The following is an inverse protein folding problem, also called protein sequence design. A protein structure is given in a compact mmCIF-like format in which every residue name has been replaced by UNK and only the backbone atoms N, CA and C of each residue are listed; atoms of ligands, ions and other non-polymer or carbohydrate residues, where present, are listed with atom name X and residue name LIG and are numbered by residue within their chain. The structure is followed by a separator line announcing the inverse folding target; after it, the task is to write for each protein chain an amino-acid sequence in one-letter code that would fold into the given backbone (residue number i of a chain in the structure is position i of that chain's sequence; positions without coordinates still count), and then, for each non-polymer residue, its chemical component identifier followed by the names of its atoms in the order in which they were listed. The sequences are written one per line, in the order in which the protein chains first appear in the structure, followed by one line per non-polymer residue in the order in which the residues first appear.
data_IF_426402109236
#
_entry.id   IF_426402109236
#
_cell.length_a   1.000
_cell.length_b   1.000
_cell.length_c   1.000
_cell.angle_alpha   90.00
_cell.angle_beta   90.00
_cell.angle_gamma   90.00
#
_symmetry.space_group_name_H-M   'P 1'
#
loop_
_entity.id
_entity.type
_entity.pdbx_description
1 polymer ?
#
# COMPACT_ATOMS: atom_id res chain seq x y z
N UNK A 1 -0.42 -13.58 2.41
CA UNK A 1 0.19 -15.16 2.10
C UNK A 1 0.30 -15.56 3.56
N UNK A 2 1.11 -17.06 3.64
CA UNK A 2 0.93 -17.69 4.43
C UNK A 2 1.99 -18.05 5.43
N UNK A 3 1.68 -18.19 6.78
CA UNK A 3 2.70 -18.33 7.64
C UNK A 3 3.80 -18.98 6.79
N UNK A 4 3.92 -20.10 6.46
CA UNK A 4 4.07 -21.11 6.21
C UNK A 4 5.46 -20.67 4.45
N UNK A 5 5.11 -19.86 4.05
CA UNK A 5 5.72 -18.66 2.99
C UNK A 5 5.99 -17.48 3.00
N UNK A 6 6.21 -17.36 3.87
CA UNK A 6 6.48 -16.04 5.01
C UNK A 6 7.86 -15.35 3.78
N UNK A 7 9.06 -16.39 4.14
CA UNK A 7 10.36 -15.56 3.82
C UNK A 7 10.58 -15.56 2.31
N UNK A 8 10.02 -16.69 1.64
CA UNK A 8 10.02 -16.83 -0.02
C UNK A 8 8.96 -15.86 -0.41
N UNK A 9 8.02 -15.31 0.04
CA UNK A 9 7.09 -14.45 -0.64
C UNK A 9 7.90 -12.80 -0.51
N UNK A 10 8.77 -12.81 0.75
CA UNK A 10 9.44 -11.76 0.85
C UNK A 10 10.51 -11.88 -0.08
N UNK A 11 11.20 -12.75 -0.40
CA UNK A 11 12.25 -12.99 -1.30
C UNK A 11 11.62 -12.58 -2.86
N UNK A 12 10.88 -13.07 -3.21
CA UNK A 12 10.28 -13.07 -4.37
C UNK A 12 9.53 -11.40 -4.65
N UNK A 13 8.79 -10.78 -3.79
CA UNK A 13 9.04 -9.34 -3.87
C UNK A 13 10.41 -8.64 -4.14
N UNK A 14 11.21 -8.84 -2.92
CA UNK A 14 12.40 -7.76 -3.40
C UNK A 14 13.14 -7.91 -4.51
N UNK A 15 12.98 -9.70 -5.24
CA UNK A 15 13.53 -9.77 -6.87
C UNK A 15 12.56 -9.00 -7.53
N UNK A 16 11.43 -9.12 -7.62
CA UNK A 16 10.56 -8.22 -8.34
C UNK A 16 10.78 -6.69 -8.43
N UNK A 17 10.95 -6.15 -7.45
CA UNK A 17 11.10 -4.87 -6.83
C UNK A 17 12.98 -4.43 -7.55
N UNK A 18 13.57 -5.27 -7.45
CA UNK A 18 15.11 -5.61 -8.20
C UNK A 18 14.72 -5.13 -9.75
N UNK A 19 13.88 -6.45 -10.55
CA UNK A 19 13.71 -6.46 -11.73
C UNK A 19 12.54 -4.92 -12.15
N UNK A 20 11.84 -4.95 -11.52
CA UNK A 20 11.29 -3.84 -12.24
C UNK A 20 12.01 -2.48 -12.72
N UNK A 21 13.28 -2.10 -12.24
CA UNK A 21 14.31 -0.91 -12.39
C UNK A 21 14.76 -1.50 -13.83
N UNK A 22 14.93 -2.68 -14.45
CA UNK A 22 15.81 -3.98 -15.17
C UNK A 22 15.07 -4.21 -16.63
N UNK A 23 13.78 -4.70 -16.20
CA UNK A 23 13.19 -5.69 -17.08
C UNK A 23 11.77 -4.65 -18.00
N UNK A 24 12.06 -4.33 -19.52
CA UNK A 24 11.04 -4.02 -19.80
C UNK A 24 9.65 -4.62 -19.65
N UNK A 25 8.84 -2.97 -19.17
CA UNK A 25 7.26 -3.61 -19.32
C UNK A 25 6.87 -3.56 -20.40
N UNK A 26 5.78 -4.98 -20.56
CA UNK A 26 5.15 -4.78 -21.49
C UNK A 26 4.16 -3.96 -21.78
N UNK A 27 3.62 -3.44 -22.89
CA UNK A 27 2.23 -2.82 -23.85
C UNK A 27 1.12 -3.26 -22.52
N UNK A 28 1.12 -4.81 -22.59
CA UNK A 28 -0.45 -5.40 -21.96
C UNK A 28 -0.07 -5.80 -20.22
N UNK A 29 1.07 -5.52 -19.35
CA UNK A 29 1.17 -5.11 -18.36
C UNK A 29 0.98 -3.73 -17.94
N UNK A 30 1.01 -2.95 -18.85
CA UNK A 30 0.72 -1.42 -18.41
C UNK A 30 -0.58 -1.43 -18.59
N UNK A 31 -1.27 -2.06 -19.63
CA UNK A 31 -2.57 -1.63 -20.22
C UNK A 31 -3.41 -2.63 -19.36
N UNK A 32 -3.23 -3.31 -18.70
CA UNK A 32 -3.59 -4.05 -17.18
C UNK A 32 -3.68 -2.94 -16.54
N UNK A 33 -2.75 -2.52 -16.11
CA UNK A 33 -2.87 -1.73 -14.87
C UNK A 33 -3.08 -0.79 -14.68
N UNK A 34 -3.06 -0.12 -15.91
CA UNK A 34 -4.50 1.32 -16.32
C UNK A 34 -5.38 0.85 -16.10
N UNK A 35 -5.91 -0.24 -17.00
CA UNK A 35 -7.67 -0.49 -16.89
C UNK A 35 -7.75 -0.95 -15.22
N UNK A 36 -7.15 -1.50 -14.62
CA UNK A 36 -7.50 -2.02 -12.70
C UNK A 36 -7.59 -0.94 -12.21
N UNK A 37 -6.17 0.59 -12.45
CA UNK A 37 -6.93 2.06 -11.82
C UNK A 37 -8.14 2.68 -11.88
N UNK A 38 -8.27 2.58 -13.90
CA UNK A 38 -9.52 2.95 -14.02
C UNK A 38 -11.00 2.83 -13.80
N UNK A 39 -11.06 1.13 -13.66
CA UNK A 39 -12.25 0.81 -13.42
C UNK A 39 -12.04 1.01 -12.01
N UNK A 40 -11.40 0.54 -11.37
CA UNK A 40 -11.53 0.86 -9.52
C UNK A 40 -11.93 2.36 -9.21
N UNK A 41 -11.75 3.00 -10.30
CA UNK A 41 -12.01 4.80 -10.24
C UNK A 41 -13.96 4.71 -9.83
N UNK A 42 -14.48 4.13 -10.07
CA UNK A 42 -15.75 4.07 -10.53
C UNK A 42 -16.85 3.87 -8.72
N UNK A 43 -15.70 3.18 -8.35
CA UNK A 43 -16.11 2.41 -6.82
C UNK A 43 -15.39 3.84 -5.48
N UNK A 44 -14.95 4.38 -6.28
CA UNK A 44 -14.71 5.95 -5.32
C UNK A 44 -15.99 6.83 -5.22
N UNK A 45 -16.70 7.01 -6.31
CA UNK A 45 -17.73 7.66 -6.53
C UNK A 45 -19.57 7.07 -6.41
N UNK A 46 -19.50 5.78 -6.09
CA UNK A 46 -20.57 4.98 -5.86
C UNK A 46 -21.45 5.73 -4.86
N UNK A 47 -21.27 6.37 -3.93
CA UNK A 47 -22.75 7.09 -3.32
C UNK A 47 -22.36 8.87 -3.47
N UNK A 48 -23.67 9.66 -2.97
CA UNK A 48 -23.34 11.31 -2.39
C UNK A 48 -22.12 11.43 -1.51
N UNK A 49 -22.24 10.75 -0.53
CA UNK A 49 -21.43 10.52 0.51
C UNK A 49 -19.75 10.72 0.37
N UNK A 50 -19.34 10.10 -0.69
CA UNK A 50 -18.15 9.35 -0.94
C UNK A 50 -17.80 10.68 -2.02
N UNK A 51 -18.74 11.00 -2.81
CA UNK A 51 -18.83 12.17 -3.63
C UNK A 51 -18.03 13.45 -2.93
N UNK A 52 -18.99 14.15 -1.96
CA UNK A 52 -18.67 14.92 -1.12
C UNK A 52 -17.27 14.85 -0.58
N UNK A 53 -17.29 13.59 0.36
CA UNK A 53 -16.15 13.80 0.78
C UNK A 53 -14.18 14.18 0.16
N UNK A 54 -14.95 13.34 -0.98
CA UNK A 54 -13.83 12.91 -2.15
C UNK A 54 -13.11 15.03 -2.26
N UNK A 55 -14.83 16.00 -2.09
CA UNK A 55 -14.99 17.09 -2.69
C UNK A 55 -13.95 17.77 -1.86
N UNK A 56 -14.49 17.84 -0.32
CA UNK A 56 -13.91 18.00 0.54
C UNK A 56 -12.58 18.09 1.01
N UNK A 57 -12.36 16.90 0.32
CA UNK A 57 -10.51 16.79 0.43
C UNK A 57 -9.55 17.27 -0.50
N UNK A 58 -10.33 17.65 -1.68
CA UNK A 58 -9.54 18.35 -2.62
C UNK A 58 -9.64 19.82 -2.60
N UNK A 59 -10.77 20.23 -1.79
CA UNK A 59 -10.79 21.79 -1.31
C UNK A 59 -9.78 21.89 -0.19
N UNK A 60 -9.78 21.09 0.88
CA UNK A 60 -9.00 21.39 1.72
C UNK A 60 -7.38 21.38 1.60
N UNK A 61 -7.08 20.21 0.73
CA UNK A 61 -5.77 20.44 0.17
C UNK A 61 -5.16 21.03 -1.08
N UNK A 62 -6.00 21.91 -1.25
CA UNK A 62 -5.99 22.89 -2.46
C UNK A 62 -5.58 22.50 -3.73
N UNK A 63 -6.00 20.94 -3.77
CA UNK A 63 -6.47 20.23 -5.80
C UNK A 63 -7.25 21.23 -6.72
N UNK A 64 -7.05 21.49 -7.96
CA UNK A 64 -7.86 21.99 -8.62
C UNK A 64 -9.07 20.83 -8.87
N UNK A 65 -10.29 22.17 -9.01
CA UNK A 65 -11.43 21.42 -9.33
C UNK A 65 -11.57 20.44 -10.60
N UNK A 66 -10.81 20.01 -11.14
CA UNK A 66 -10.62 19.38 -12.40
C UNK A 66 -9.28 18.45 -12.03
N UNK A 67 -9.25 17.86 -10.81
CA UNK A 67 -8.54 16.98 -10.84
C UNK A 67 -8.54 15.39 -10.98
N UNK A 68 -9.65 15.18 -10.89
CA UNK A 68 -9.95 14.23 -11.41
C UNK A 68 -10.47 13.71 -12.37
N UNK A 69 -10.68 14.37 -13.51
CA UNK A 69 -10.68 14.65 -14.75
C UNK A 69 -9.22 14.91 -15.53
N UNK A 70 -8.24 15.20 -14.79
CA UNK A 70 -6.99 14.88 -15.50
C UNK A 70 -6.09 14.11 -14.76
N UNK A 71 -6.41 13.62 -13.52
CA UNK A 71 -5.69 12.29 -13.02
C UNK A 71 -6.05 11.31 -13.82
N UNK A 72 -7.11 10.79 -14.29
CA UNK A 72 -7.72 9.86 -15.49
C UNK A 72 -6.80 9.89 -16.90
N UNK A 73 -6.69 11.24 -17.56
CA UNK A 73 -6.63 11.36 -18.61
C UNK A 73 -4.81 11.39 -18.55
N UNK A 74 -3.76 12.07 -17.23
CA UNK A 74 -2.76 10.96 -17.04
C UNK A 74 -2.47 9.88 -16.93
N UNK A 75 -3.38 9.04 -16.47
CA UNK A 75 -3.04 7.74 -16.01
C UNK A 75 -3.15 7.29 -17.50
N UNK A 76 -4.03 7.62 -18.47
CA UNK A 76 -4.32 6.81 -19.90
C UNK A 76 -2.59 7.29 -20.89
N UNK A 77 -1.98 8.04 -20.84
CA UNK A 77 -0.59 8.49 -21.04
C UNK A 77 0.68 8.06 -20.98
N UNK A 78 0.37 8.00 -19.16
CA UNK A 78 1.91 7.00 -18.75
C UNK A 78 2.10 5.91 -19.74
N UNK A 79 3.42 5.73 -19.89
CA UNK A 79 4.21 4.89 -21.07
C UNK A 79 4.89 3.75 -20.11
N UNK A 80 5.34 2.34 -20.61
CA UNK A 80 6.72 2.14 -19.52
C UNK A 80 7.70 2.43 -19.35
N UNK A 81 8.07 3.83 -20.58
CA UNK A 81 9.11 3.98 -20.22
C UNK A 81 8.98 5.08 -18.91
N UNK A 82 7.82 5.78 -18.57
CA UNK A 82 7.66 6.60 -17.21
C UNK A 82 7.75 5.67 -16.30
N UNK A 83 7.13 4.26 -16.15
CA UNK A 83 7.22 3.41 -15.31
C UNK A 83 8.40 2.99 -14.83
N UNK A 84 9.27 2.69 -15.69
CA UNK A 84 11.08 2.42 -15.62
C UNK A 84 11.40 3.76 -15.22
N UNK A 85 11.39 4.78 -15.25
CA UNK A 85 11.85 6.05 -14.96
C UNK A 85 11.70 6.47 -13.39
N UNK A 86 10.74 6.06 -13.35
CA UNK A 86 9.59 6.47 -11.62
C UNK A 86 10.13 5.26 -10.99
N UNK A 87 10.24 4.09 -11.09
CA UNK A 87 10.72 3.03 -10.65
C UNK A 87 12.28 3.29 -9.93
N UNK A 88 13.22 3.41 -11.51
CA UNK A 88 14.55 3.51 -11.37
C UNK A 88 15.10 5.14 -9.95
N UNK A 89 14.03 5.86 -10.22
CA UNK A 89 14.36 6.86 -9.21
C UNK A 89 13.43 6.84 -7.64
N UNK A 90 12.65 6.11 -7.65
CA UNK A 90 12.25 5.66 -5.90
C UNK A 90 12.25 4.96 -5.76
N UNK A 91 12.41 3.71 -6.64
CA UNK A 91 12.51 2.26 -5.73
C UNK A 91 13.95 1.54 -5.30
N UNK A 92 14.19 2.12 -4.24
CA UNK A 92 15.48 2.13 -3.64
C UNK A 92 15.43 0.57 -2.53
N UNK A 93 15.73 -0.52 -3.32
CA UNK A 93 16.16 -2.00 -2.62
C UNK A 93 16.63 -1.71 -1.15
N UNK A 94 17.66 -1.10 -1.05
CA UNK A 94 18.74 -0.86 0.49
C UNK A 94 17.94 -0.06 1.22
N UNK A 95 16.84 0.81 0.93
CA UNK A 95 15.93 1.43 2.00
C UNK A 95 14.52 0.91 2.14
N UNK A 96 14.38 -0.08 1.63
CA UNK A 96 13.26 -0.79 1.59
C UNK A 96 13.26 -1.33 3.49
N UNK A 97 12.32 -1.20 3.80
CA UNK A 97 11.74 -1.34 5.40
C UNK A 97 10.62 -2.47 5.39
N UNK A 98 11.09 -3.99 5.54
CA UNK A 98 9.82 -4.69 5.36
C UNK A 98 9.62 -5.18 7.57
N UNK A 99 8.09 -4.99 7.34
CA UNK A 99 7.47 -5.14 8.37
C UNK A 99 6.18 -6.33 8.26
N UNK A 100 6.82 -7.17 9.02
CA UNK A 100 6.25 -8.46 9.37
C UNK A 100 5.09 -8.79 10.42
N UNK A 101 4.16 -9.42 10.54
CA UNK A 101 2.96 -9.32 11.09
C UNK A 101 2.50 -11.10 10.86
N UNK A 102 2.44 -11.98 11.83
CA UNK A 102 2.38 -13.33 11.99
C UNK A 102 2.41 -14.28 12.87
N UNK A 103 2.59 -15.44 12.83
CA UNK A 103 2.97 -16.71 13.35
C UNK A 103 4.44 -17.11 13.32
N UNK A 104 5.08 -16.34 14.10
CA UNK A 104 6.77 -16.90 14.11
C UNK A 104 6.90 -18.17 13.77
N UNK A 105 6.58 -18.84 14.90
CA UNK A 105 7.00 -20.65 14.82
C UNK A 105 6.32 -20.87 13.55
N UNK A 106 5.83 -20.55 12.65
CA UNK A 106 4.85 -21.06 11.08
C UNK A 106 5.52 -20.66 10.07
N UNK A 107 6.41 -20.06 10.35
CA UNK A 107 7.21 -19.45 8.87
C UNK A 107 8.35 -20.20 8.85
N UNK A 108 8.61 -20.41 7.47
CA UNK A 108 9.15 -21.11 6.55
C UNK A 108 10.66 -21.25 6.83
N UNK A 109 11.06 -20.14 6.79
CA UNK A 109 12.50 -20.06 7.56
C UNK A 109 12.13 -18.28 8.85
N UNK A 110 13.55 -18.07 9.77
CA UNK A 110 14.05 -17.84 10.39
C UNK A 110 14.35 -15.92 9.94
N UNK A 111 13.29 -14.94 10.64
CA UNK A 111 13.04 -13.53 9.83
C UNK A 111 14.71 -13.16 10.08
N UNK A 112 15.45 -13.64 10.73
CA UNK A 112 17.28 -13.49 10.71
C UNK A 112 17.58 -13.60 9.53
N UNK A 113 17.15 -14.74 8.66
CA UNK A 113 17.75 -15.13 7.61
C UNK A 113 17.47 -13.86 6.34
N UNK A 114 16.69 -12.62 6.85
CA UNK A 114 16.64 -11.74 5.77
C UNK A 114 17.85 -10.01 6.39
N UNK A 115 17.98 -10.39 7.31
CA UNK A 115 18.23 -9.51 7.69
C UNK A 115 18.68 -9.03 9.78
N UNK A 116 18.81 -8.14 10.17
CA UNK A 116 18.68 -7.47 11.61
C UNK A 116 16.88 -7.40 11.65
N UNK A 117 16.56 -8.17 12.93
CA UNK A 117 15.13 -8.26 13.13
C UNK A 117 14.56 -7.11 14.51
N UNK A 118 14.01 -6.48 14.56
CA UNK A 118 13.51 -6.02 15.72
C UNK A 118 12.05 -6.44 15.83
N UNK A 119 11.79 -6.98 17.18
CA UNK A 119 10.66 -7.33 17.88
C UNK A 119 10.19 -6.26 17.99
N UNK A 120 8.90 -5.68 17.51
CA UNK A 120 7.93 -4.95 18.03
C UNK A 120 7.05 -4.97 18.87
N UNK A 121 6.63 -4.32 20.42
CA UNK A 121 5.96 -4.67 21.23
C UNK A 121 4.62 -4.24 20.66
N UNK A 122 3.41 -4.64 20.66
CA UNK A 122 2.09 -4.33 19.85
C UNK A 122 1.00 -3.98 21.27
N UNK A 123 1.62 -4.25 22.44
CA UNK A 123 0.96 -4.68 23.68
C UNK A 123 -0.01 -3.13 23.75
N UNK A 124 -1.44 -3.09 24.01
CA UNK A 124 -2.05 -1.86 24.12
C UNK A 124 -1.98 -1.60 25.21
N UNK A 125 -1.48 -0.49 26.10
CA UNK A 125 -1.13 0.08 27.50
C UNK A 125 -2.82 0.05 27.69
N UNK A 126 -2.52 -0.11 29.03
CA UNK A 126 -3.95 -0.11 29.76
C UNK A 126 -4.26 1.36 29.78
N UNK A 127 -5.59 1.30 29.46
CA UNK A 127 -6.64 3.06 29.61
C UNK A 127 -5.84 3.57 31.16
N UNK A 128 -5.81 4.96 30.88
CA UNK A 128 -5.52 5.17 32.46
C UNK A 128 -6.22 5.23 33.40
N UNK A 129 -6.07 4.98 34.80
CA UNK A 129 -7.23 4.93 36.24
C UNK A 129 -8.26 5.80 35.99
N UNK A 130 -9.13 5.53 36.12
CA UNK A 130 -10.53 6.70 35.86
C UNK A 130 -11.64 6.27 34.33
N UNK A 131 -10.67 6.02 33.31
CA UNK A 131 -11.47 6.01 32.15
C UNK A 131 -12.18 4.94 31.69
N UNK A 132 -12.04 3.44 32.94
CA UNK A 132 -13.01 2.29 33.31
C UNK A 132 -14.48 2.90 33.74
N UNK A 133 -15.10 3.20 33.22
CA UNK A 133 -16.63 2.98 33.88
C UNK A 133 -16.91 1.58 33.95
N UNK A 134 -17.50 1.27 34.73
CA UNK A 134 -17.67 -0.21 35.24
C UNK A 134 -18.89 -0.21 34.57
N UNK A 135 -19.21 -1.57 33.82
CA UNK A 135 -20.28 -1.72 33.21
C UNK A 135 -21.88 -2.20 34.39
N UNK A 136 -22.44 -0.98 34.31
CA UNK A 136 -22.98 -1.22 35.77
C UNK A 136 -24.17 0.09 36.14
N UNK A 137 -23.79 1.18 35.42
CA UNK A 137 -24.56 2.18 36.11
C UNK A 137 -24.91 3.11 34.33
N UNK A 138 -26.05 2.26 34.51
CA UNK A 138 -26.97 2.99 33.86
C UNK A 138 -28.35 3.18 34.60
N UNK A 139 -28.90 4.36 34.81
CA UNK A 139 -29.95 4.65 35.20
C UNK A 139 -31.52 4.02 34.31
#
# INVERSE_FOLDING_TARGET
TKSKTTIESIQALDEEIADLAKRPIDDEEIKRAKDSILNSFVFRFDSPEKVLQEKMAYEFYGYPLDFLENYQKEIEKVTPEDVARVAAKYLHRDQLAVLVVGNVAEFDKPLSSLGAVTKMDITIPAPPPGLMTEPGDHP
#
